data_IF_520989477865
#
_entry.id   IF_520989477865
#
_cell.length_a   1.000
_cell.length_b   1.000
_cell.length_c   1.000
_cell.angle_alpha   90.00
_cell.angle_beta   90.00
_cell.angle_gamma   90.00
#
_symmetry.space_group_name_H-M   'P 1'
#
loop_
_entity.id
_entity.type
_entity.pdbx_description
1 polymer ?
#
# COMPACT_ATOMS: atom_id res chain seq x y z
N UNK A 1 11.68 10.06 -25.81
CA UNK A 1 10.60 8.50 -26.28
C UNK A 1 9.85 8.05 -25.36
N UNK A 2 8.73 8.88 -24.75
CA UNK A 2 8.02 7.77 -23.38
C UNK A 2 7.25 7.67 -24.11
N UNK A 3 6.34 7.82 -25.32
CA UNK A 3 4.80 7.59 -25.75
C UNK A 3 4.99 6.34 -26.60
N UNK A 4 5.43 5.13 -26.26
CA UNK A 4 5.26 4.01 -27.06
C UNK A 4 5.30 3.37 -25.50
N UNK A 5 5.14 3.47 -24.13
CA UNK A 5 4.95 2.77 -23.13
C UNK A 5 3.19 2.74 -22.65
N UNK A 6 2.94 4.11 -23.03
CA UNK A 6 1.63 4.72 -22.57
C UNK A 6 1.03 4.15 -23.30
N UNK A 7 0.61 4.13 -24.73
CA UNK A 7 -0.31 2.92 -25.85
C UNK A 7 0.09 1.81 -25.39
N UNK A 8 1.23 1.40 -25.08
CA UNK A 8 1.21 -0.11 -24.59
C UNK A 8 0.51 -0.42 -23.27
N UNK A 9 0.09 0.53 -22.30
CA UNK A 9 -0.71 0.60 -20.71
C UNK A 9 -1.98 0.47 -21.36
N UNK A 10 -2.81 1.09 -22.57
CA UNK A 10 -3.81 1.05 -22.88
C UNK A 10 -4.47 0.05 -23.29
N UNK A 11 -3.65 -1.05 -24.18
CA UNK A 11 -3.46 -2.06 -24.86
C UNK A 11 -3.69 -3.44 -23.71
N UNK A 12 -2.91 -3.27 -22.47
CA UNK A 12 -3.63 -4.41 -22.00
C UNK A 12 -4.12 -4.83 -20.76
N UNK A 13 -5.49 -5.22 -20.32
CA UNK A 13 -6.63 -5.01 -19.55
C UNK A 13 -5.63 -5.86 -18.24
N UNK A 14 -4.57 -6.48 -17.92
CA UNK A 14 -4.06 -7.74 -17.11
C UNK A 14 -3.05 -8.17 -16.71
N UNK A 15 -2.06 -7.00 -15.98
CA UNK A 15 -0.97 -7.66 -15.65
C UNK A 15 -0.37 -6.54 -14.78
N UNK A 16 -1.20 -5.81 -14.33
CA UNK A 16 -0.58 -4.61 -12.76
C UNK A 16 -1.40 -5.37 -11.79
N UNK A 17 -1.30 -6.38 -11.06
CA UNK A 17 -0.98 -7.21 -10.27
C UNK A 17 0.80 -7.48 -9.89
N UNK A 18 1.23 -6.66 -8.85
CA UNK A 18 2.98 -7.05 -8.23
C UNK A 18 2.75 -5.72 -8.87
N UNK A 19 2.67 -4.41 -8.31
CA UNK A 19 4.10 -3.53 -8.36
C UNK A 19 3.84 -2.88 -6.77
N UNK A 20 4.42 -3.35 -5.91
CA UNK A 20 4.91 -3.27 -4.57
C UNK A 20 4.07 -2.28 -3.77
N UNK A 21 3.62 -2.42 -2.99
CA UNK A 21 3.01 -1.50 -1.73
C UNK A 21 3.86 -0.99 -1.17
N UNK A 22 4.28 -0.07 -1.08
CA UNK A 22 5.51 0.79 0.08
C UNK A 22 5.60 0.24 0.78
N UNK A 23 6.47 -0.83 0.99
CA UNK A 23 6.99 -1.27 1.77
C UNK A 23 8.29 -0.26 2.13
N UNK A 24 8.21 0.18 3.29
CA UNK A 24 9.60 0.81 3.25
C UNK A 24 10.85 0.26 3.42
N UNK A 25 11.82 0.89 2.83
CA UNK A 25 13.04 0.22 2.07
C UNK A 25 13.26 -0.19 3.56
N UNK A 26 14.05 -1.06 3.28
CA UNK A 26 14.25 -2.50 4.82
C UNK A 26 15.09 -1.63 5.84
N UNK A 27 15.84 -0.20 5.33
CA UNK A 27 16.49 0.40 6.22
C UNK A 27 15.77 1.50 7.57
N UNK A 28 14.28 1.35 6.66
CA UNK A 28 13.34 2.46 7.46
C UNK A 28 12.25 1.38 8.47
N UNK A 29 12.20 0.41 7.98
CA UNK A 29 11.90 -0.56 9.07
C UNK A 29 11.79 -0.99 10.22
N UNK A 30 13.61 -0.40 10.46
CA UNK A 30 13.93 -1.25 11.36
C UNK A 30 14.55 0.51 12.14
N UNK A 31 13.57 1.34 12.51
CA UNK A 31 13.61 2.55 13.14
C UNK A 31 12.79 2.54 13.96
N UNK A 32 13.17 2.71 15.50
CA UNK A 32 11.93 3.05 16.76
C UNK A 32 10.59 3.63 16.35
N UNK A 33 10.87 4.65 15.51
CA UNK A 33 9.56 5.27 14.99
C UNK A 33 8.52 4.34 14.34
N UNK A 34 9.03 3.46 13.39
CA UNK A 34 8.22 2.93 12.46
C UNK A 34 7.61 1.28 13.38
N UNK A 35 8.53 0.76 14.37
CA UNK A 35 7.83 0.40 14.98
C UNK A 35 7.30 0.49 16.06
N UNK A 36 6.98 1.70 16.68
CA UNK A 36 6.11 2.55 17.72
C UNK A 36 4.87 2.35 16.68
N UNK A 37 4.79 2.54 15.21
CA UNK A 37 4.04 3.01 14.42
C UNK A 37 3.03 1.79 13.86
N UNK A 38 3.66 0.50 13.72
CA UNK A 38 3.25 -0.97 13.82
C UNK A 38 2.78 -0.83 15.25
N UNK A 39 3.04 -1.11 16.36
CA UNK A 39 2.68 -1.14 17.14
C UNK A 39 1.39 -0.99 17.78
N UNK A 40 1.08 0.76 17.88
CA UNK A 40 -0.33 1.31 17.93
C UNK A 40 -1.22 0.71 16.64
N UNK A 41 -0.89 0.51 15.50
CA UNK A 41 -1.95 0.12 14.14
C UNK A 41 -2.28 -1.65 14.70
N UNK A 42 -1.32 -2.43 14.88
CA UNK A 42 -1.31 -3.64 15.90
C UNK A 42 -2.48 -3.58 16.80
N UNK A 43 -2.32 -2.58 17.95
CA UNK A 43 -2.98 -2.89 18.82
C UNK A 43 -4.58 -2.42 18.52
N UNK A 44 -4.87 -1.11 17.83
CA UNK A 44 -6.01 -1.07 17.33
C UNK A 44 -6.99 -1.87 16.69
N UNK A 45 -5.95 -2.84 15.98
CA UNK A 45 -6.86 -3.76 15.04
C UNK A 45 -7.13 -5.31 16.05
N UNK A 46 -6.70 -4.95 17.32
CA UNK A 46 -6.40 -6.32 18.13
C UNK A 46 -5.38 -6.89 17.75
N UNK A 47 -4.74 -6.93 16.80
CA UNK A 47 -4.04 -8.10 16.47
C UNK A 47 -2.37 -8.45 17.58
N UNK A 48 -2.38 -7.23 17.99
CA UNK A 48 -0.96 -7.20 19.02
C UNK A 48 -1.11 -8.74 19.66
N UNK A 49 -2.82 -8.72 20.67
CA UNK A 49 -2.70 -9.21 21.56
C UNK A 49 -2.84 -11.28 20.80
N UNK A 50 -2.85 -11.65 19.37
CA UNK A 50 -2.73 -12.48 19.22
C UNK A 50 -0.90 -13.14 18.89
N UNK A 51 -0.05 -12.18 19.20
CA UNK A 51 1.46 -12.53 19.29
C UNK A 51 1.48 -13.04 20.33
N UNK A 52 2.48 -13.89 20.20
CA UNK A 52 2.97 -14.52 21.89
C UNK A 52 3.42 -13.62 22.39
N UNK A 53 3.98 -14.35 24.10
CA UNK A 53 4.35 -13.02 25.04
C UNK A 53 6.03 -13.03 24.74
N UNK A 54 6.83 -13.76 24.05
CA UNK A 54 8.22 -13.20 23.54
C UNK A 54 8.06 -12.28 22.21
N UNK A 55 6.94 -12.78 21.37
CA UNK A 55 7.43 -11.81 20.08
C UNK A 55 7.06 -10.41 20.71
N UNK A 56 5.87 -10.11 21.25
CA UNK A 56 5.69 -8.83 22.14
C UNK A 56 6.52 -8.42 23.02
N UNK A 57 7.67 -8.70 23.66
CA UNK A 57 8.95 -8.47 24.25
C UNK A 57 9.74 -7.97 23.64
N UNK A 58 10.00 -8.44 22.71
CA UNK A 58 10.89 -8.37 21.68
C UNK A 58 10.76 -6.70 20.66
N UNK A 59 9.90 -6.50 20.41
CA UNK A 59 9.53 -5.94 19.85
C UNK A 59 9.48 -4.23 21.01
N UNK A 60 8.51 -4.44 22.54
CA UNK A 60 8.64 -3.42 23.23
C UNK A 60 9.88 -2.85 23.55
N UNK A 61 10.90 -4.22 23.68
CA UNK A 61 12.49 -3.80 24.24
C UNK A 61 13.07 -2.76 23.58
N UNK A 62 13.09 -3.35 22.09
CA UNK A 62 13.74 -2.78 20.49
C UNK A 62 13.32 -1.09 20.66
N UNK A 63 12.12 -1.24 20.93
CA UNK A 63 11.50 0.19 20.78
C UNK A 63 12.07 0.94 22.32
N UNK A 64 12.16 0.40 23.29
CA UNK A 64 13.17 1.07 24.76
C UNK A 64 14.38 1.54 24.29
N UNK A 65 15.35 0.45 23.55
CA UNK A 65 16.37 0.75 23.65
C UNK A 65 17.12 1.13 22.53
N UNK A 66 16.70 0.27 21.33
CA UNK A 66 17.44 0.89 19.47
C UNK A 66 16.20 2.11 19.48
N UNK A 67 17.07 3.20 18.95
CA UNK A 67 16.69 3.90 17.92
C UNK A 67 16.70 3.61 16.51
N UNK A 68 18.21 2.49 15.67
CA UNK A 68 17.76 1.97 14.42
C UNK A 68 18.53 1.06 14.82
N UNK A 69 18.00 -0.26 14.71
CA UNK A 69 18.98 -1.67 14.57
C UNK A 69 20.11 -1.86 13.70
N UNK A 70 20.43 -1.69 14.03
CA UNK A 70 22.06 -1.98 13.08
C UNK A 70 22.97 -3.44 12.70
N UNK A 71 21.89 -4.08 13.70
CA UNK A 71 22.38 -5.93 14.11
C UNK A 71 21.16 -6.74 12.97
N UNK A 72 22.26 -7.39 12.05
CA UNK A 72 21.50 -8.26 11.13
C UNK A 72 20.44 -9.17 11.79
N UNK A 73 21.39 -9.89 12.54
CA UNK A 73 20.35 -10.86 13.54
C UNK A 73 19.12 -10.14 14.25
N UNK A 74 19.52 -9.43 15.01
CA UNK A 74 18.34 -9.03 15.36
C UNK A 74 17.42 -8.09 14.36
N UNK A 75 17.65 -7.64 13.58
CA UNK A 75 16.94 -7.16 11.90
C UNK A 75 15.63 -8.47 11.89
N UNK A 76 16.74 -9.69 11.09
CA UNK A 76 15.76 -10.19 10.53
C UNK A 76 14.74 -10.87 11.40
N UNK A 77 14.71 -11.20 12.96
CA UNK A 77 14.07 -11.76 14.20
C UNK A 77 12.88 -10.13 14.22
N UNK A 78 12.99 -8.96 14.33
CA UNK A 78 12.20 -8.49 14.11
C UNK A 78 11.49 -8.35 12.90
N UNK A 79 12.24 -8.22 11.90
CA UNK A 79 11.41 -8.57 10.22
C UNK A 79 10.48 -9.82 10.24
N UNK A 80 11.05 -10.81 10.85
CA UNK A 80 9.76 -11.91 11.09
C UNK A 80 8.48 -10.99 11.57
N UNK A 81 8.83 -10.89 12.88
CA UNK A 81 7.53 -10.28 13.73
C UNK A 81 6.59 -9.09 13.30
N UNK A 82 7.34 -8.22 12.59
CA UNK A 82 6.62 -7.48 11.66
C UNK A 82 5.97 -7.86 10.62
N UNK A 83 6.47 -8.80 10.24
CA UNK A 83 5.33 -9.49 8.61
C UNK A 83 4.71 -10.36 9.39
N UNK A 84 4.53 -10.85 10.19
CA UNK A 84 3.71 -11.73 10.62
C UNK A 84 2.56 -10.88 11.38
N UNK A 85 2.70 -9.63 11.79
CA UNK A 85 1.70 -8.40 11.98
C UNK A 85 0.88 -7.73 10.82
N UNK A 86 1.80 -7.86 9.43
CA UNK A 86 1.19 -7.64 8.44
C UNK A 86 0.64 -8.28 7.88
N UNK A 87 0.52 -9.52 7.75
CA UNK A 87 0.40 -10.96 7.18
C UNK A 87 -1.90 -10.44 7.59
N UNK A 88 -1.07 -10.42 9.17
CA UNK A 88 -2.74 -10.31 9.71
C UNK A 88 -3.39 -8.89 9.64
N UNK A 89 -2.70 -8.13 9.39
CA UNK A 89 -3.09 -6.72 9.75
C UNK A 89 -3.76 -5.94 8.06
N UNK A 90 -4.91 -5.60 8.14
CA UNK A 90 -6.17 -5.31 6.83
C UNK A 90 -5.38 -4.54 6.71
N UNK A 91 -5.57 -3.99 5.13
CA UNK A 91 -4.52 -3.02 4.19
C UNK A 91 -5.51 -1.44 4.81
N UNK A 92 -4.74 -0.56 5.21
CA UNK A 92 -5.49 1.05 5.22
C UNK A 92 -6.91 1.16 4.70
N UNK A 93 -7.55 2.62 4.81
CA UNK A 93 -8.15 3.20 3.60
C UNK A 93 -7.54 3.16 2.56
N UNK A 94 -6.59 3.84 3.09
CA UNK A 94 -5.86 4.53 1.79
C UNK A 94 -5.00 3.52 1.64
N UNK A 95 -4.35 2.61 1.69
CA UNK A 95 -4.08 1.29 1.19
C UNK A 95 -5.19 0.37 -0.02
N UNK A 96 -6.17 0.86 0.76
CA UNK A 96 -7.18 0.31 -0.35
C UNK A 96 -7.77 0.96 -1.10
N UNK A 97 -8.21 2.38 -0.47
CA UNK A 97 -8.50 3.39 -1.77
C UNK A 97 -7.05 3.50 -3.42
N UNK A 98 -6.16 3.12 -3.05
CA UNK A 98 -4.51 3.29 -4.27
C UNK A 98 -4.85 2.23 -4.93
N UNK A 99 -5.52 1.17 -4.09
CA UNK A 99 -5.35 -0.12 -4.94
C UNK A 99 -6.26 -0.42 -6.13
N UNK A 100 -7.89 0.22 -4.97
CA UNK A 100 -8.87 0.28 -6.36
C UNK A 100 -8.56 1.61 -7.18
N UNK A 101 -8.36 2.54 -6.98
CA UNK A 101 -8.12 4.06 -7.47
C UNK A 101 -7.10 3.74 -9.06
N UNK A 102 -6.19 2.97 -8.29
CA UNK A 102 -5.00 2.79 -9.75
C UNK A 102 -6.10 2.25 -11.11
N UNK A 103 -6.45 1.33 -11.10
CA UNK A 103 -7.07 0.93 -12.32
C UNK A 103 -7.84 1.69 -12.64
N UNK A 104 -8.44 2.25 -12.04
CA UNK A 104 -9.70 3.16 -12.15
C UNK A 104 -9.26 4.45 -12.74
N UNK A 105 -8.02 5.27 -12.14
CA UNK A 105 -7.21 5.53 -12.98
C UNK A 105 -6.99 5.77 -14.39
N UNK A 106 -6.04 4.70 -14.61
CA UNK A 106 -5.68 3.98 -15.81
C UNK A 106 -6.99 4.21 -17.22
N UNK A 107 -7.91 3.69 -17.10
CA UNK A 107 -9.42 3.27 -17.34
C UNK A 107 -9.64 4.79 -18.11
N UNK A 108 -9.72 5.95 -17.06
CA UNK A 108 -10.66 7.04 -16.95
C UNK A 108 -9.34 7.88 -18.27
N UNK A 109 -7.75 7.68 -17.66
CA UNK A 109 -6.97 8.59 -18.33
C UNK A 109 -6.70 7.94 -19.98
N UNK A 110 -7.27 6.57 -20.36
CA UNK A 110 -7.16 5.96 -21.30
C UNK A 110 -8.37 6.90 -22.01
N UNK A 111 -9.20 6.66 -21.46
CA UNK A 111 -10.64 7.18 -22.57
C UNK A 111 -10.42 8.68 -22.50
N UNK A 112 -9.47 9.42 -21.84
CA UNK A 112 -9.53 10.36 -22.49
C UNK A 112 -8.38 11.12 -23.34
N UNK A 113 -7.49 10.30 -23.50
CA UNK A 113 -6.51 10.39 -24.43
C UNK A 113 -7.22 10.08 -25.45
N UNK A 114 -8.13 9.00 -25.21
CA UNK A 114 -8.81 8.23 -26.77
C UNK A 114 -9.64 9.49 -27.25
N UNK A 115 -10.17 10.55 -26.58
CA UNK A 115 -11.01 11.74 -26.92
C UNK A 115 -10.08 12.53 -27.04
N UNK A 116 -8.61 12.91 -27.37
CA UNK A 116 -7.96 13.95 -27.95
C UNK A 116 -7.26 14.51 -26.69
N UNK A 117 -7.07 14.28 -25.44
CA UNK A 117 -6.71 14.86 -24.41
C UNK A 117 -5.31 13.80 -23.88
N UNK A 118 -4.62 14.51 -24.70
CA UNK A 118 -2.76 14.22 -24.52
C UNK A 118 -2.45 13.98 -23.18
N UNK A 119 -2.50 15.07 -22.39
CA UNK A 119 -2.44 15.55 -20.92
C UNK A 119 -2.90 14.47 -19.59
N UNK A 120 -3.95 13.85 -20.52
CA UNK A 120 -4.34 12.50 -19.08
C UNK A 120 -3.86 11.85 -19.08
N UNK A 121 -2.92 11.27 -19.72
CA UNK A 121 -1.10 10.50 -18.91
C UNK A 121 -0.34 11.07 -18.33
N UNK A 122 -1.00 11.89 -17.87
CA UNK A 122 -0.11 12.51 -16.19
C UNK A 122 -0.89 11.66 -15.20
N UNK A 123 -2.21 11.98 -15.07
CA UNK A 123 -3.24 11.33 -13.95
C UNK A 123 -3.04 10.28 -13.91
N UNK A 124 -2.22 9.13 -14.45
CA UNK A 124 -1.83 8.03 -14.00
C UNK A 124 -1.11 8.04 -12.85
N UNK A 125 -0.30 9.03 -13.01
CA UNK A 125 0.96 9.41 -11.79
C UNK A 125 0.49 10.08 -10.71
N UNK A 126 -0.68 10.98 -10.87
CA UNK A 126 -1.54 11.47 -10.04
C UNK A 126 -1.67 11.12 -8.59
N UNK A 127 -1.45 10.61 -7.33
CA UNK A 127 -1.54 9.85 -6.49
C UNK A 127 -3.08 10.59 -5.31
N UNK A 128 -3.18 11.90 -5.67
CA UNK A 128 -4.04 12.63 -5.04
C UNK A 128 -5.56 12.26 -6.14
N UNK A 129 -5.33 11.83 -7.36
CA UNK A 129 -5.96 11.48 -8.11
C UNK A 129 -7.05 10.25 -8.25
N UNK A 130 -6.00 9.23 -7.91
CA UNK A 130 -5.60 8.09 -7.79
C UNK A 130 -6.65 7.45 -6.64
N UNK A 131 -6.15 8.37 -4.97
CA UNK A 131 -6.99 8.47 -4.02
C UNK A 131 -8.18 8.62 -3.85
N UNK A 132 -8.70 9.83 -4.45
CA UNK A 132 -9.90 10.48 -5.15
C UNK A 132 -11.04 9.48 -5.39
N UNK A 133 -10.43 8.81 -6.55
CA UNK A 133 -10.90 7.82 -7.40
C UNK A 133 -11.53 6.48 -6.38
N UNK A 134 -10.39 6.24 -5.84
CA UNK A 134 -10.60 5.07 -4.68
C UNK A 134 -11.28 5.16 -3.42
N UNK A 135 -11.51 6.79 -2.58
CA UNK A 135 -12.19 7.28 -1.66
C UNK A 135 -13.86 7.34 -2.90
N UNK A 136 -14.04 8.05 -3.41
CA UNK A 136 -14.94 7.74 -4.20
C UNK A 136 -15.62 6.56 -4.40
N UNK A 137 -15.28 5.61 -5.01
CA UNK A 137 -15.31 4.03 -5.16
C UNK A 137 -16.15 3.22 -3.79
N UNK A 138 -15.25 3.66 -2.85
CA UNK A 138 -14.96 3.03 -1.83
C UNK A 138 -17.10 3.55 -0.87
N UNK A 139 -17.02 5.09 -1.37
CA UNK A 139 -17.97 5.87 -0.62
C UNK A 139 -19.66 5.85 -1.39
N UNK A 140 -19.26 5.03 -3.10
CA UNK A 140 -20.48 4.77 -3.58
C UNK A 140 -21.63 3.43 -3.23
N UNK A 141 -22.28 3.93 -3.17
CA UNK A 141 -23.34 2.30 -2.52
C UNK A 141 -22.97 1.24 -3.56
N UNK A 142 -23.62 0.19 -2.67
CA UNK A 142 -23.32 -1.13 -3.28
C UNK A 142 -24.02 -1.35 -4.75
N UNK A 143 -25.01 -0.78 -4.87
CA UNK A 143 -26.04 -0.52 -6.00
C UNK A 143 -25.18 0.16 -6.83
N UNK A 144 -24.32 1.33 -7.14
CA UNK A 144 -23.82 1.90 -8.19
C UNK A 144 -22.00 1.54 -8.44
N UNK A 145 -21.74 0.36 -7.38
CA UNK A 145 -21.29 -0.02 -7.82
C UNK A 145 -20.67 -0.73 -8.84
N UNK A 146 -20.22 -0.31 -10.41
CA UNK A 146 -19.53 -1.14 -11.13
C UNK A 146 -18.28 -1.59 -10.55
N UNK A 147 -18.40 -2.85 -10.87
CA UNK A 147 -16.98 -3.38 -10.59
C UNK A 147 -16.03 -3.42 -12.06
N UNK A 148 -14.87 -2.30 -11.62
CA UNK A 148 -14.02 -2.53 -13.37
C UNK A 148 -14.30 -4.10 -13.54
N UNK A 149 -14.75 -4.50 -15.01
CA UNK A 149 -14.86 -6.29 -15.00
C UNK A 149 -13.02 -6.12 -15.02
N UNK A 150 -12.99 -7.63 -15.30
CA UNK A 150 -12.10 -8.65 -15.01
C UNK A 150 -11.02 -8.44 -16.48
#
# INVERSE_FOLDING_TARGET
MQWKWISKACDTPNNLGKQNLGLPNEAQLLTRQFLERIRKRAIRFRIWFKLDRLERAAIDLTIKVVERVKNSTLAQVILRIVNKIHQWLKPTLKERALSIGRPLAIKIACLAQKWGNQKASTWINDLGFIFYLGVSWLNTSIIYRHMPSE
#
